data_IF_825997931202
#
_entry.id   IF_825997931202
#
_cell.length_a   1.000
_cell.length_b   1.000
_cell.length_c   1.000
_cell.angle_alpha   90.00
_cell.angle_beta   90.00
_cell.angle_gamma   90.00
#
_symmetry.space_group_name_H-M   'P 1'
#
loop_
_entity.id
_entity.type
_entity.pdbx_description
1 polymer ?
#
# COMPACT_ATOMS: atom_id res chain seq x y z
N UNK A 1 -0.49 6.77 -7.88
CA UNK A 1 0.71 8.24 -7.37
C UNK A 1 1.74 7.72 -8.16
N UNK A 2 2.35 8.62 -8.91
CA UNK A 2 3.65 8.84 -10.12
C UNK A 2 4.48 9.26 -9.59
N UNK A 3 5.77 8.94 -8.60
CA UNK A 3 7.01 9.55 -8.54
C UNK A 3 7.86 8.98 -8.59
N UNK A 4 9.44 10.38 -8.36
CA UNK A 4 10.71 9.23 -8.67
C UNK A 4 11.29 9.25 -7.14
N UNK A 5 10.65 9.05 -6.44
CA UNK A 5 10.28 8.65 -4.69
C UNK A 5 11.30 9.78 -3.81
N UNK A 6 11.96 11.03 -4.46
CA UNK A 6 12.61 12.43 -4.15
C UNK A 6 11.70 13.29 -3.80
N UNK A 7 11.60 13.43 -2.41
CA UNK A 7 10.63 14.32 -2.00
C UNK A 7 11.60 15.26 -1.11
N UNK A 8 12.35 16.42 -1.81
CA UNK A 8 12.88 18.10 -1.14
C UNK A 8 12.50 18.84 -0.52
N UNK A 9 10.80 19.32 -0.72
CA UNK A 9 10.05 19.86 -0.83
C UNK A 9 8.87 20.19 -0.17
N UNK A 10 8.59 18.49 0.31
CA UNK A 10 7.32 18.19 0.99
C UNK A 10 7.07 19.02 2.30
N UNK A 11 5.43 19.52 2.51
CA UNK A 11 4.90 20.42 3.62
C UNK A 11 4.87 19.38 4.78
N UNK A 12 4.67 17.96 4.21
CA UNK A 12 4.59 16.86 4.97
C UNK A 12 5.89 15.97 5.29
N UNK A 13 6.29 15.84 6.39
CA UNK A 13 7.14 14.25 7.04
C UNK A 13 6.71 13.33 6.27
N UNK A 14 7.64 12.33 5.83
CA UNK A 14 7.04 10.48 5.44
C UNK A 14 6.15 10.36 6.54
N UNK A 15 6.34 10.29 7.82
CA UNK A 15 5.64 10.03 9.43
C UNK A 15 4.48 10.59 9.39
N UNK A 16 3.92 11.69 9.00
CA UNK A 16 2.45 12.15 8.36
C UNK A 16 1.68 11.49 7.28
N UNK A 17 2.26 11.45 6.11
CA UNK A 17 1.91 10.84 4.96
C UNK A 17 1.28 9.18 5.44
N UNK A 18 2.31 8.72 6.13
CA UNK A 18 2.20 7.18 6.71
C UNK A 18 0.93 7.43 7.36
N UNK A 19 0.70 8.20 8.49
CA UNK A 19 0.01 8.43 9.37
C UNK A 19 -1.22 8.30 8.87
N UNK A 20 -1.75 9.50 8.14
CA UNK A 20 -2.79 9.26 6.61
C UNK A 20 -3.34 8.40 6.03
N UNK A 21 -2.16 7.62 5.99
CA UNK A 21 -2.58 6.26 5.03
C UNK A 21 -3.25 5.48 6.26
N UNK A 22 -2.64 5.04 7.16
CA UNK A 22 -3.24 4.43 8.14
C UNK A 22 -4.48 4.77 8.72
N UNK A 23 -5.24 6.22 8.75
CA UNK A 23 -6.13 6.75 9.15
C UNK A 23 -7.22 6.70 8.33
N UNK A 24 -6.79 6.65 6.82
CA UNK A 24 -7.00 6.50 6.00
C UNK A 24 -8.08 5.41 5.26
N UNK A 25 -9.27 5.41 4.35
CA UNK A 25 -9.72 3.82 3.71
C UNK A 25 -9.35 3.88 2.08
N UNK A 26 -8.00 4.65 1.89
CA UNK A 26 -7.21 4.70 0.65
C UNK A 26 -6.40 3.41 0.60
N UNK A 27 -6.35 2.90 -0.81
CA UNK A 27 -5.46 2.03 -0.82
C UNK A 27 -4.29 3.05 -2.09
N UNK A 28 -2.68 2.86 -1.68
CA UNK A 28 -1.95 3.45 -2.48
C UNK A 28 -1.66 2.74 -3.36
N UNK A 29 -0.94 2.63 -5.12
CA UNK A 29 -0.54 2.05 -6.04
C UNK A 29 0.73 3.29 -6.29
N UNK A 30 1.83 2.75 -5.86
CA UNK A 30 2.83 3.71 -6.60
C UNK A 30 3.69 3.15 -7.51
N UNK A 31 4.00 3.97 -8.32
CA UNK A 31 4.54 3.69 -9.27
C UNK A 31 5.77 4.93 -9.47
N UNK A 32 7.34 4.13 -9.57
CA UNK A 32 8.19 4.83 -9.52
C UNK A 32 8.84 5.01 -10.71
N UNK A 33 9.37 5.95 -10.94
CA UNK A 33 10.41 5.83 -12.24
C UNK A 33 11.23 6.64 -12.06
N UNK A 34 12.26 5.82 -11.87
CA UNK A 34 13.91 5.95 -12.16
C UNK A 34 14.50 6.41 -13.28
N UNK A 35 15.10 7.74 -13.01
CA UNK A 35 16.15 7.79 -14.29
C UNK A 35 17.20 6.49 -14.58
N UNK A 36 18.25 6.24 -15.32
CA UNK A 36 18.83 5.26 -15.68
C UNK A 36 20.11 5.38 -14.83
N UNK A 37 20.52 6.51 -14.21
CA UNK A 37 21.71 6.58 -13.14
C UNK A 37 21.29 6.35 -11.85
N UNK A 38 20.22 7.19 -11.55
CA UNK A 38 19.35 6.52 -9.95
C UNK A 38 19.06 5.38 -9.69
N UNK A 39 18.60 4.30 -10.22
CA UNK A 39 17.86 3.05 -9.96
C UNK A 39 18.67 1.92 -9.40
N UNK A 40 20.22 2.94 -9.28
CA UNK A 40 20.90 2.25 -8.37
C UNK A 40 21.80 2.78 -7.66
N UNK A 41 21.65 4.21 -7.20
CA UNK A 41 21.92 4.88 -6.89
C UNK A 41 21.46 4.70 -5.38
N UNK A 42 22.05 5.16 -3.84
CA UNK A 42 21.41 5.08 -2.43
C UNK A 42 19.98 5.86 -2.73
N UNK A 43 20.02 7.14 -3.14
CA UNK A 43 18.82 7.92 -3.10
C UNK A 43 17.68 7.33 -3.70
N UNK A 44 17.84 6.75 -5.32
CA UNK A 44 17.10 5.78 -5.87
C UNK A 44 16.43 4.55 -4.98
N UNK A 45 17.15 4.11 -3.99
CA UNK A 45 16.89 3.09 -3.06
C UNK A 45 15.87 3.52 -2.48
N UNK A 46 16.77 4.48 -1.22
CA UNK A 46 15.39 4.74 -0.88
C UNK A 46 13.96 5.34 -0.93
N UNK A 47 14.04 6.07 -1.98
CA UNK A 47 13.05 6.52 -2.75
C UNK A 47 11.80 5.40 -2.84
N UNK A 48 12.56 4.34 -3.40
CA UNK A 48 11.69 2.37 -3.86
C UNK A 48 11.35 2.02 -2.59
N UNK A 49 12.50 2.35 -1.69
CA UNK A 49 11.84 2.13 -0.28
C UNK A 49 10.33 2.53 0.64
N UNK A 50 10.44 4.12 0.28
CA UNK A 50 9.86 4.63 0.72
C UNK A 50 8.11 4.65 0.23
N UNK A 51 8.16 4.53 -0.98
CA UNK A 51 6.81 4.35 -2.00
C UNK A 51 6.35 2.38 -1.43
N UNK A 52 7.06 2.12 -1.52
CA UNK A 52 7.22 0.70 -0.87
C UNK A 52 6.22 0.33 -0.18
N UNK A 53 7.09 1.15 0.91
CA UNK A 53 6.43 1.36 2.56
C UNK A 53 4.86 2.21 2.76
N UNK A 54 4.81 2.94 2.22
CA UNK A 54 3.68 4.13 2.03
C UNK A 54 2.57 2.98 1.19
N UNK A 55 3.02 2.39 -0.08
CA UNK A 55 1.60 1.44 -0.83
C UNK A 55 1.70 0.43 0.49
N UNK A 56 2.59 -0.77 1.15
CA UNK A 56 2.40 -1.78 1.91
C UNK A 56 1.26 -1.16 3.05
N UNK A 57 1.54 -0.66 3.67
CA UNK A 57 1.03 -0.12 4.89
C UNK A 57 -0.34 0.20 4.55
N UNK A 58 -1.07 1.00 2.99
CA UNK A 58 -2.69 1.26 2.72
C UNK A 58 -2.81 -0.29 2.45
N UNK A 59 -2.07 -1.35 1.93
CA UNK A 59 -2.62 -2.55 1.36
C UNK A 59 -2.25 -2.30 -0.14
N UNK A 60 -1.88 -1.70 -0.36
CA UNK A 60 -1.39 -1.77 -1.98
C UNK A 60 0.18 -2.24 -2.29
N UNK A 61 0.27 -1.88 -3.36
CA UNK A 61 1.63 -1.87 -3.97
C UNK A 61 2.34 -1.12 -4.47
N UNK A 62 3.92 -0.96 -4.57
CA UNK A 62 4.67 0.00 -5.19
C UNK A 62 5.60 -0.94 -6.44
N UNK A 63 5.69 -0.23 -7.60
CA UNK A 63 5.82 -0.82 -8.68
C UNK A 63 6.92 -0.07 -9.24
N UNK A 64 7.99 -0.55 -10.05
CA UNK A 64 8.72 0.50 -10.70
C UNK A 64 9.78 -0.61 -12.13
N UNK A 65 8.78 0.08 -13.14
CA UNK A 65 9.20 0.02 -14.62
C UNK A 65 10.19 0.63 -14.92
N UNK A 66 11.15 -0.37 -15.68
CA UNK A 66 12.52 0.15 -16.65
C UNK A 66 12.19 0.41 -17.88
N UNK A 67 10.87 0.24 -18.81
CA UNK A 67 10.53 0.44 -20.06
C UNK A 67 8.65 1.27 -19.91
N UNK A 68 8.88 1.79 -20.79
CA UNK A 68 6.92 2.40 -21.01
C UNK A 68 6.30 0.91 -21.40
N UNK A 69 7.02 -0.47 -21.77
CA UNK A 69 6.41 -1.41 -22.15
C UNK A 69 5.67 -2.11 -21.13
N UNK A 70 6.81 -2.27 -19.95
CA UNK A 70 6.24 -2.48 -18.28
C UNK A 70 5.34 -1.63 -17.81
N UNK A 71 5.52 -0.65 -17.90
CA UNK A 71 4.47 0.18 -17.11
C UNK A 71 3.08 0.40 -18.09
N UNK A 72 2.84 -0.06 -19.33
CA UNK A 72 1.59 -0.35 -19.80
C UNK A 72 0.73 -1.90 -18.99
N UNK A 73 1.84 -3.13 -18.56
CA UNK A 73 1.78 -4.21 -18.15
C UNK A 73 1.41 -3.72 -16.93
N UNK A 74 1.81 -3.11 -15.87
CA UNK A 74 2.05 -2.59 -14.03
C UNK A 74 0.45 -1.69 -14.34
N UNK A 75 -0.10 -0.89 -15.38
CA UNK A 75 -1.18 -0.54 -15.40
C UNK A 75 -2.59 -1.41 -15.45
N UNK A 76 -2.50 -2.14 -16.57
CA UNK A 76 -3.15 -3.12 -16.99
C UNK A 76 -3.30 -4.70 -15.39
N UNK A 77 -2.04 -4.70 -14.68
CA UNK A 77 -2.51 -5.50 -13.18
C UNK A 77 -2.67 -4.47 -12.20
N UNK A 78 -2.66 -3.63 -12.16
CA UNK A 78 -3.31 -2.15 -11.40
C UNK A 78 -5.08 -2.43 -11.35
N UNK A 79 -5.32 -2.12 -12.87
CA UNK A 79 -6.84 -2.09 -13.35
C UNK A 79 -7.33 -3.83 -12.61
N UNK A 80 -6.79 -4.34 -13.12
CA UNK A 80 -7.08 -5.97 -12.84
C UNK A 80 -7.48 -6.02 -11.27
N UNK A 81 -6.57 -5.46 -10.33
CA UNK A 81 -6.32 -5.80 -8.73
C UNK A 81 -7.82 -4.86 -8.74
N UNK A 82 -7.90 -3.77 -8.79
CA UNK A 82 -8.96 -2.92 -8.71
C UNK A 82 -10.29 -3.58 -8.70
N UNK A 83 -10.47 -4.29 -9.55
CA UNK A 83 -11.62 -4.87 -10.25
C UNK A 83 -11.93 -6.43 -9.40
N UNK A 84 -11.05 -6.70 -8.78
CA UNK A 84 -11.26 -7.98 -8.31
C UNK A 84 -10.80 -7.81 -6.42
N UNK A 85 -11.11 -6.38 -5.70
CA UNK A 85 -11.23 -6.61 -4.50
C UNK A 85 -12.60 -6.95 -3.59
N UNK A 86 -12.17 -7.47 -2.72
CA UNK A 86 -12.73 -7.96 -1.69
C UNK A 86 -13.00 -6.73 -0.83
N UNK A 87 -14.42 -6.57 -0.18
CA UNK A 87 -14.44 -5.74 0.88
C UNK A 87 -15.20 -6.12 2.27
N UNK A 88 -14.69 -6.34 3.09
CA UNK A 88 -14.68 -7.11 4.17
C UNK A 88 -14.93 -6.99 5.46
N UNK A 89 -16.30 -6.50 5.80
CA UNK A 89 -16.47 -5.90 7.41
C UNK A 89 -16.24 -7.13 8.26
N UNK A 90 -16.08 -6.64 9.49
CA UNK A 90 -15.99 -7.93 10.65
C UNK A 90 -16.14 -6.50 11.69
N UNK A 91 -17.14 -7.20 12.85
CA UNK A 91 -17.01 -6.73 14.57
C UNK A 91 -16.22 -7.03 15.36
N UNK A 92 -15.22 -6.31 15.47
CA UNK A 92 -13.84 -6.54 16.85
C UNK A 92 -14.85 -6.98 18.44
N UNK A 93 -14.79 -8.39 18.68
CA UNK A 93 -15.25 -8.59 20.08
C UNK A 93 -15.25 -8.04 21.02
N UNK A 94 -14.23 -7.06 21.19
CA UNK A 94 -13.53 -6.22 22.40
C UNK A 94 -13.80 -4.89 21.49
N UNK A 95 -14.58 -4.16 21.37
CA UNK A 95 -14.09 -2.82 20.98
C UNK A 95 -13.74 -1.70 22.08
N UNK A 96 -12.83 -1.32 21.97
CA UNK A 96 -12.52 -0.35 23.27
C UNK A 96 -11.62 0.49 22.14
N UNK A 97 -12.27 2.19 22.20
CA UNK A 97 -12.13 3.05 21.76
C UNK A 97 -10.78 3.98 22.29
N UNK A 98 -9.84 3.22 22.67
CA UNK A 98 -9.01 3.52 22.96
C UNK A 98 -7.63 4.39 22.03
N UNK A 99 -8.39 4.23 20.77
CA UNK A 99 -7.09 5.10 19.74
C UNK A 99 -5.86 4.46 19.76
N UNK A 100 -6.17 2.94 19.89
CA UNK A 100 -4.45 2.11 20.13
C UNK A 100 -4.48 1.43 18.52
N UNK A 101 -3.86 1.84 17.71
CA UNK A 101 -3.38 0.81 16.29
C UNK A 101 -3.72 -0.73 16.65
N UNK A 102 -4.64 -1.44 15.82
CA UNK A 102 -5.15 -2.50 15.91
C UNK A 102 -4.49 -3.37 13.86
N UNK A 103 -3.52 -4.12 14.64
CA UNK A 103 -3.04 -4.98 13.55
C UNK A 103 -4.08 -6.16 12.51
N UNK A 104 -3.88 -6.00 11.56
CA UNK A 104 -5.23 -7.25 10.93
C UNK A 104 -3.88 -8.13 10.45
N UNK A 105 -4.50 -9.79 10.29
CA UNK A 105 -3.99 -10.58 9.33
C UNK A 105 -5.02 -10.82 8.77
N UNK A 106 -5.16 -10.78 7.58
CA UNK A 106 -6.19 -11.60 6.84
C UNK A 106 -5.51 -12.96 5.94
N UNK A 107 -5.91 -14.28 6.27
CA UNK A 107 -5.07 -15.25 5.61
C UNK A 107 -6.50 -15.64 4.88
N UNK A 108 -5.90 -16.40 3.54
CA UNK A 108 -6.33 -17.52 2.86
C UNK A 108 -6.04 -18.61 2.63
N UNK A 109 -7.22 -19.76 2.81
CA UNK A 109 -7.18 -20.64 2.35
C UNK A 109 -7.27 -21.50 1.05
N UNK A 110 -6.41 -21.62 -0.08
CA UNK A 110 -6.86 -22.33 -1.37
C UNK A 110 -7.36 -23.84 -1.04
N UNK A 111 -8.34 -23.95 -1.95
CA UNK A 111 -9.20 -25.14 -2.32
C UNK A 111 -7.78 -26.02 -3.06
N UNK A 112 -7.73 -27.17 -2.23
CA UNK A 112 -6.92 -27.90 -2.86
C UNK A 112 -6.96 -28.18 -4.15
N UNK A 113 -5.54 -28.45 -4.74
CA UNK A 113 -5.25 -27.97 -6.12
C UNK A 113 -4.80 -27.00 -6.51
N UNK A 114 -5.09 -25.62 -5.49
CA UNK A 114 -5.35 -24.58 -6.14
C UNK A 114 -3.12 -23.83 -5.65
N UNK A 115 -2.61 -23.09 -6.38
CA UNK A 115 -1.61 -22.30 -6.11
C UNK A 115 -1.74 -22.00 -4.54
N UNK A 116 -0.43 -21.32 -4.13
CA UNK A 116 -0.76 -20.46 -3.08
C UNK A 116 -1.05 -19.07 -3.38
N UNK A 117 -2.08 -18.51 -2.70
CA UNK A 117 -2.57 -17.24 -2.76
C UNK A 117 -1.82 -16.08 -2.05
N UNK A 118 -1.44 -15.42 -2.43
CA UNK A 118 -1.22 -14.03 -1.65
C UNK A 118 -2.23 -13.09 -1.97
N UNK A 119 -2.21 -12.46 -0.52
CA UNK A 119 -3.48 -11.58 0.37
C UNK A 119 -2.94 -10.08 0.73
N UNK A 120 -2.97 -9.32 -0.57
CA UNK A 120 -3.02 -7.80 0.20
C UNK A 120 -4.07 -7.33 0.82
N UNK A 121 -3.55 -6.25 1.81
CA UNK A 121 -4.64 -5.95 2.50
C UNK A 121 -4.44 -4.51 3.95
N UNK A 122 -5.08 -3.58 3.85
CA UNK A 122 -4.61 -2.96 5.03
C UNK A 122 -3.64 -3.36 6.36
N UNK A 123 -3.28 -2.91 6.87
CA UNK A 123 -2.37 -3.70 7.77
C UNK A 123 -2.37 -3.52 8.78
N UNK A 124 -3.46 -2.70 9.38
CA UNK A 124 -4.87 -2.50 10.48
C UNK A 124 -5.75 -1.02 10.75
N UNK A 125 -5.79 -0.86 11.60
CA UNK A 125 -6.77 0.51 11.79
C UNK A 125 -6.61 0.89 13.25
N UNK A 126 -6.96 1.58 13.26
CA UNK A 126 -7.09 2.71 14.51
C UNK A 126 -8.63 2.92 15.03
N UNK A 127 -9.29 2.54 15.95
CA UNK A 127 -10.72 1.91 16.51
C UNK A 127 -11.28 3.67 16.63
N UNK A 128 -11.87 3.94 15.49
CA UNK A 128 -12.75 5.07 16.04
C UNK A 128 -13.44 5.18 17.17
N UNK A 129 -13.57 5.91 18.06
CA UNK A 129 -15.30 6.12 19.02
C UNK A 129 -16.62 6.38 17.88
N UNK A 130 -17.71 5.26 17.79
CA UNK A 130 -18.33 5.74 16.82
C UNK A 130 -19.38 7.02 17.23
N UNK A 131 -19.51 7.59 16.61
CA UNK A 131 -20.37 8.86 16.89
C UNK A 131 -21.69 8.28 16.49
N UNK A 132 -22.23 8.70 17.72
CA UNK A 132 -23.33 7.68 17.65
C UNK A 132 -24.78 8.48 17.34
#
# INVERSE_FOLDING_TARGET
MISDGQDNSSRFAFGNVRRLLKESDVTLYGVGILSGTDAGSALGMEGQGILDELAGVSGGKAFFPRSAAEMDDIFEQIALELRHQYSIGYKPPKFNGDGKWRKIKVKVTPPRGFPRLFVRSKEGYYPIRGQK
#
